data_IF_053017842545
#
_entry.id   IF_053017842545
#
_cell.length_a   1.000
_cell.length_b   1.000
_cell.length_c   1.000
_cell.angle_alpha   90.00
_cell.angle_beta   90.00
_cell.angle_gamma   90.00
#
_symmetry.space_group_name_H-M   'P 1'
#
loop_
_entity.id
_entity.type
_entity.pdbx_description
1 polymer ?
#
# COMPACT_ATOMS: atom_id res chain seq x y z
N UNK A 1 -24.80 -10.43 -5.61
CA UNK A 1 -24.25 -9.91 -4.87
C UNK A 1 -22.26 -9.56 -5.36
N UNK A 2 -22.07 -8.93 -5.94
CA UNK A 2 -20.78 -8.68 -6.74
C UNK A 2 -19.60 -8.63 -5.52
N UNK A 3 -19.33 -10.23 -5.64
CA UNK A 3 -17.87 -10.02 -5.12
C UNK A 3 -16.76 -8.93 -4.92
N UNK A 4 -16.74 -7.97 -4.15
CA UNK A 4 -16.26 -6.51 -4.07
C UNK A 4 -15.51 -6.24 -2.98
N UNK A 5 -15.50 -7.27 -1.89
CA UNK A 5 -14.48 -7.12 -0.88
C UNK A 5 -13.46 -7.51 -1.34
N UNK A 6 -12.39 -6.98 -0.51
CA UNK A 6 -10.82 -6.63 -0.54
C UNK A 6 -10.83 -7.84 1.09
N UNK A 7 -10.06 -8.90 0.56
CA UNK A 7 -9.11 -9.92 1.85
C UNK A 7 -8.10 -9.68 2.30
N UNK A 8 -7.51 -9.31 3.60
CA UNK A 8 -6.20 -9.82 3.90
C UNK A 8 -6.18 -10.50 5.22
N UNK A 9 -5.22 -10.86 5.63
CA UNK A 9 -4.48 -11.53 6.52
C UNK A 9 -4.02 -11.07 7.90
N UNK A 10 -4.19 -10.60 8.83
CA UNK A 10 -3.04 -9.62 9.71
C UNK A 10 -3.60 -9.96 10.59
N UNK A 11 -2.48 -9.51 12.34
CA UNK A 11 -2.91 -9.52 13.12
C UNK A 11 -3.06 -8.16 13.41
N UNK A 12 -4.28 -7.96 14.35
CA UNK A 12 -4.83 -6.74 14.71
C UNK A 12 -5.24 -6.70 16.54
N UNK A 13 -4.59 -7.47 16.87
CA UNK A 13 -4.81 -7.34 18.38
C UNK A 13 -3.14 -8.45 19.06
N UNK A 14 -3.40 -8.38 20.14
CA UNK A 14 -2.10 -9.06 21.29
C UNK A 14 -1.99 -10.25 21.04
N UNK A 15 -2.57 -11.04 20.35
CA UNK A 15 -2.36 -12.57 20.17
C UNK A 15 -1.83 -12.89 19.27
N UNK A 16 -0.66 -13.98 19.29
CA UNK A 16 0.27 -14.62 18.38
C UNK A 16 -0.45 -14.91 16.65
N UNK A 17 -1.59 -15.17 17.01
CA UNK A 17 -2.45 -15.77 15.61
C UNK A 17 -3.00 -14.49 14.67
N UNK A 18 -3.29 -14.63 13.53
CA UNK A 18 -3.68 -13.61 12.87
C UNK A 18 -5.35 -13.52 12.49
N UNK A 19 -5.84 -12.49 12.43
CA UNK A 19 -7.49 -12.26 12.12
C UNK A 19 -7.46 -11.89 10.71
N UNK A 20 -8.73 -12.38 9.91
CA UNK A 20 -9.22 -12.05 9.33
C UNK A 20 -9.95 -10.73 8.75
N UNK A 21 -9.44 -9.92 7.91
CA UNK A 21 -9.76 -8.84 7.16
C UNK A 21 -10.69 -8.60 6.28
N UNK A 22 -11.68 -8.25 6.11
CA UNK A 22 -12.76 -8.28 5.27
C UNK A 22 -13.17 -6.88 4.81
N UNK A 23 -13.21 -5.95 3.68
CA UNK A 23 -13.84 -5.16 3.12
C UNK A 23 -15.39 -5.27 2.59
N UNK A 24 -16.75 -5.11 3.46
CA UNK A 24 -17.90 -5.65 2.94
C UNK A 24 -18.53 -4.58 3.24
N UNK A 25 -19.07 -3.39 2.59
CA UNK A 25 -19.54 -2.17 3.19
C UNK A 25 -19.25 -1.73 4.73
N UNK A 26 -19.23 -2.28 5.58
CA UNK A 26 -17.97 -1.96 6.44
C UNK A 26 -16.87 -2.75 6.52
N UNK A 27 -15.59 -2.34 7.67
CA UNK A 27 -14.36 -2.98 7.49
C UNK A 27 -14.78 -3.86 8.40
N UNK A 28 -14.73 -5.01 8.33
CA UNK A 28 -14.79 -6.21 9.60
C UNK A 28 -13.12 -7.13 9.97
N UNK A 29 -13.29 -6.79 10.97
CA UNK A 29 -12.54 -8.23 11.17
C UNK A 29 -12.67 -9.39 12.25
N UNK A 30 -12.54 -10.54 11.42
CA UNK A 30 -12.86 -11.91 12.40
C UNK A 30 -11.49 -12.61 12.80
N UNK A 31 -11.86 -13.01 14.35
CA UNK A 31 -10.91 -13.85 14.80
C UNK A 31 -10.41 -14.99 14.15
N UNK A 32 -9.21 -15.47 14.22
CA UNK A 32 -8.34 -16.35 13.71
C UNK A 32 -9.38 -17.82 13.11
N UNK A 33 -10.28 -17.99 13.82
CA UNK A 33 -10.95 -19.24 13.89
C UNK A 33 -13.04 -18.51 13.10
N UNK A 34 -13.18 -17.41 12.76
CA UNK A 34 -14.09 -16.72 11.65
C UNK A 34 -14.66 -16.37 12.68
N UNK A 35 -14.70 -16.15 13.98
CA UNK A 35 -15.59 -15.49 15.09
C UNK A 35 -15.40 -13.88 14.59
N UNK A 36 -16.72 -12.83 14.72
CA UNK A 36 -16.42 -11.69 14.35
C UNK A 36 -15.79 -11.11 15.87
N UNK A 37 -14.60 -10.47 15.55
CA UNK A 37 -13.67 -9.71 16.48
C UNK A 37 -13.96 -8.05 16.06
N UNK A 38 -14.55 -7.40 15.40
CA UNK A 38 -14.55 -5.84 14.90
C UNK A 38 -15.08 -5.71 14.03
N UNK A 39 -16.17 -4.70 13.60
CA UNK A 39 -16.74 -3.97 12.37
C UNK A 39 -16.61 -2.23 12.71
N UNK A 40 -15.69 -1.65 12.13
CA UNK A 40 -15.94 -0.34 11.60
C UNK A 40 -16.63 0.22 11.05
N UNK A 41 -16.97 1.20 10.51
CA UNK A 41 -17.60 2.03 10.20
C UNK A 41 -16.27 2.24 8.72
N UNK A 42 -17.05 2.95 7.76
CA UNK A 42 -16.48 2.23 5.74
C UNK A 42 -17.84 2.72 5.24
N UNK A 43 -17.20 2.83 3.80
CA UNK A 43 -17.79 2.74 2.88
C UNK A 43 -17.26 2.23 1.62
N UNK A 44 -18.70 1.75 0.87
CA UNK A 44 -18.44 0.98 -0.44
C UNK A 44 -17.46 -0.14 -0.28
N UNK A 45 -16.77 -0.36 -1.74
CA UNK A 45 -15.90 -2.01 -1.35
C UNK A 45 -14.85 -1.54 -2.17
N UNK A 46 -14.01 -0.57 -1.63
CA UNK A 46 -13.16 -0.34 -1.81
C UNK A 46 -11.44 -0.95 -1.63
N UNK A 47 -10.87 -1.34 -1.73
CA UNK A 47 -9.42 -2.23 -0.90
C UNK A 47 -9.27 -1.20 0.24
N UNK A 48 -8.33 -1.99 1.28
CA UNK A 48 -8.17 -1.16 1.98
C UNK A 48 -6.39 -2.11 2.07
N UNK A 49 -5.31 -1.35 2.08
CA UNK A 49 -3.99 -1.85 2.70
C UNK A 49 -4.05 -1.86 4.29
N UNK A 50 -3.26 -3.25 4.71
CA UNK A 50 -2.74 -3.36 5.66
C UNK A 50 -1.57 -2.96 6.13
N UNK A 51 -1.02 -2.41 7.23
CA UNK A 51 0.15 -1.75 7.60
C UNK A 51 0.50 -1.96 8.73
N UNK A 52 1.44 -1.98 9.37
CA UNK A 52 2.19 -2.04 11.35
C UNK A 52 2.67 -0.31 10.79
N UNK A 53 2.06 0.55 10.86
CA UNK A 53 2.49 1.98 11.42
C UNK A 53 3.54 2.50 12.13
N UNK A 54 3.47 1.93 13.04
CA UNK A 54 3.90 2.23 14.42
C UNK A 54 4.64 1.28 15.28
N UNK A 55 4.66 -0.25 14.68
CA UNK A 55 5.64 -0.86 15.09
C UNK A 55 5.43 -1.80 16.40
N UNK A 56 4.27 -1.85 16.95
CA UNK A 56 3.41 -2.45 17.71
C UNK A 56 3.36 -3.89 17.44
N UNK A 57 3.30 -4.23 15.96
CA UNK A 57 3.30 -5.61 15.58
C UNK A 57 1.68 -5.64 15.05
N UNK A 58 0.90 -5.16 15.60
CA UNK A 58 -0.62 -4.63 14.80
C UNK A 58 -0.93 -4.11 13.16
N UNK A 59 -1.88 -4.20 12.74
CA UNK A 59 -2.23 -3.65 11.30
C UNK A 59 -3.05 -2.88 11.92
N UNK A 60 -3.11 -1.49 11.07
CA UNK A 60 -3.51 -0.78 10.82
C UNK A 60 -4.40 -0.70 9.44
N UNK A 61 -5.49 -0.08 9.19
CA UNK A 61 -6.25 0.21 7.93
C UNK A 61 -6.13 0.92 7.57
N UNK A 62 -5.53 1.45 6.17
CA UNK A 62 -4.93 2.41 5.43
C UNK A 62 -6.28 1.64 3.79
N UNK A 63 -6.66 3.01 3.28
CA UNK A 63 -7.95 3.28 2.46
C UNK A 63 -8.63 4.59 2.11
N UNK A 64 -9.12 4.75 1.14
CA UNK A 64 -10.06 5.58 0.32
C UNK A 64 -11.32 5.74 0.99
N UNK A 65 -12.00 6.56 0.85
CA UNK A 65 -13.60 6.78 1.42
C UNK A 65 -13.86 8.08 0.37
N UNK A 66 -14.72 8.45 -0.53
CA UNK A 66 -14.83 9.63 -1.05
C UNK A 66 -13.20 10.47 -1.28
N UNK A 67 -13.67 11.59 -0.78
CA UNK A 67 -12.24 12.62 -0.88
C UNK A 67 -11.42 12.34 0.22
N UNK A 68 -11.41 11.83 1.12
CA UNK A 68 -10.82 11.08 1.77
C UNK A 68 -9.37 9.82 1.86
N UNK A 69 -8.36 10.18 2.40
CA UNK A 69 -7.33 8.92 3.01
C UNK A 69 -7.18 8.46 4.15
N UNK A 70 -7.81 7.81 4.46
CA UNK A 70 -7.52 7.43 6.13
C UNK A 70 -6.78 6.24 6.32
N UNK A 71 -6.03 6.33 7.52
CA UNK A 71 -5.64 5.68 8.32
C UNK A 71 -6.11 5.21 9.53
N UNK A 72 -6.21 3.73 10.12
CA UNK A 72 -7.20 3.58 11.02
C UNK A 72 -6.84 2.70 11.87
N UNK A 73 -6.74 2.77 13.37
CA UNK A 73 -6.17 1.54 14.44
C UNK A 73 -7.10 0.58 15.05
N UNK A 74 -7.36 -0.47 15.66
CA UNK A 74 -8.24 -1.27 16.60
C UNK A 74 -7.29 -1.01 17.79
N UNK A 75 -8.13 -0.34 18.87
CA UNK A 75 -7.89 -0.21 20.20
C UNK A 75 -8.96 -0.75 20.92
N UNK A 76 -8.55 -1.82 21.16
CA UNK A 76 -10.15 -2.43 22.56
C UNK A 76 -11.26 -2.41 21.94
N UNK A 77 -11.05 -3.27 20.72
CA UNK A 77 -12.24 -4.01 20.12
C UNK A 77 -13.09 -2.66 19.32
N UNK A 78 -12.13 -1.28 19.18
CA UNK A 78 -13.03 -0.06 18.67
C UNK A 78 -11.84 0.72 17.53
N UNK A 79 -12.44 1.11 16.58
CA UNK A 79 -11.69 1.71 15.49
C UNK A 79 -11.47 3.34 16.14
N UNK A 80 -10.14 3.24 15.88
CA UNK A 80 -9.72 4.54 16.22
C UNK A 80 -8.99 5.72 14.78
N UNK A 81 -9.63 6.69 14.53
CA UNK A 81 -9.02 7.24 13.28
C UNK A 81 -7.61 7.92 13.85
N UNK A 82 -6.34 7.51 13.03
CA UNK A 82 -4.61 7.79 13.42
C UNK A 82 -5.03 9.04 12.46
N UNK A 83 -5.26 9.35 11.12
CA UNK A 83 -5.30 10.75 10.46
C UNK A 83 -7.08 10.80 9.36
N UNK A 84 -7.48 11.67 8.95
CA UNK A 84 -8.20 11.27 7.85
C UNK A 84 -7.61 12.79 6.90
N UNK A 85 -7.40 12.67 5.50
CA UNK A 85 -6.63 13.76 4.39
C UNK A 85 -7.37 13.65 3.66
N UNK A 86 -7.38 14.89 3.17
CA UNK A 86 -8.38 15.82 1.73
C UNK A 86 -7.81 15.36 0.54
N UNK A 87 -8.45 14.44 -0.18
CA UNK A 87 -7.78 13.95 -1.42
C UNK A 87 -8.76 14.38 -2.77
N UNK A 88 -7.83 14.62 -3.76
CA UNK A 88 -8.64 14.62 -5.26
C UNK A 88 -9.48 13.51 -6.01
N UNK A 89 -10.24 12.85 -5.14
CA UNK A 89 -11.08 11.77 -5.72
C UNK A 89 -12.23 11.85 -4.97
N UNK A 90 -13.34 11.57 -5.59
CA UNK A 90 -15.19 11.70 -5.12
C UNK A 90 -15.21 10.42 -4.98
N UNK A 91 -14.83 9.10 -5.31
CA UNK A 91 -15.62 7.87 -5.22
C UNK A 91 -14.75 7.22 -4.31
N UNK A 92 -13.57 7.42 -3.96
CA UNK A 92 -12.43 6.44 -3.02
C UNK A 92 -11.98 5.30 -3.60
N UNK A 93 -12.11 5.42 -4.73
CA UNK A 93 -11.90 4.34 -5.25
C UNK A 93 -10.42 3.82 -5.60
N UNK A 94 -9.37 4.41 -5.04
CA UNK A 94 -8.09 3.72 -4.89
C UNK A 94 -7.82 3.78 -3.82
N UNK A 95 -6.65 3.04 -3.36
CA UNK A 95 -6.60 2.73 -2.03
C UNK A 95 -5.09 3.24 -2.12
N UNK A 96 -4.39 3.18 -0.77
CA UNK A 96 -2.69 3.53 -0.50
C UNK A 96 -2.08 1.90 -0.52
N UNK A 97 -0.53 2.34 -1.00
CA UNK A 97 0.26 1.35 -0.74
C UNK A 97 1.22 1.81 0.35
N UNK A 98 1.72 1.06 1.31
CA UNK A 98 2.72 0.97 2.43
C UNK A 98 3.96 0.47 2.06
N UNK A 99 5.24 1.49 2.58
CA UNK A 99 6.52 0.31 2.11
C UNK A 99 7.65 1.65 2.98
N UNK A 100 8.21 0.53 3.60
CA UNK A 100 9.49 1.00 4.81
C UNK A 100 10.51 1.94 3.47
N UNK A 101 10.19 2.83 2.60
CA UNK A 101 11.59 3.42 2.02
C UNK A 101 12.67 3.95 2.17
N UNK A 102 12.63 4.63 3.31
CA UNK A 102 13.56 4.71 3.81
C UNK A 102 14.42 4.09 4.99
N UNK A 103 14.08 2.68 4.82
CA UNK A 103 14.60 1.58 6.16
C UNK A 103 14.88 2.13 6.72
N UNK A 104 14.04 3.09 7.62
CA UNK A 104 14.11 3.71 8.82
C UNK A 104 13.12 2.78 9.96
N UNK A 105 12.13 1.70 9.61
CA UNK A 105 11.45 0.90 10.31
C UNK A 105 9.91 1.61 10.71
N UNK A 106 10.03 2.47 9.69
CA UNK A 106 8.17 3.44 9.59
C UNK A 106 8.23 3.39 8.85
N UNK A 107 6.95 3.29 8.08
CA UNK A 107 6.46 2.65 6.68
C UNK A 107 6.04 4.14 5.95
N UNK A 108 6.44 4.65 4.57
CA UNK A 108 6.18 5.33 3.89
C UNK A 108 4.66 5.06 3.61
N UNK A 109 3.38 6.09 3.52
CA UNK A 109 2.31 5.39 2.82
C UNK A 109 2.35 6.44 1.77
N UNK A 110 1.83 5.38 0.63
CA UNK A 110 2.07 6.10 -0.58
C UNK A 110 0.76 6.25 -1.42
N UNK A 111 -0.24 7.53 -2.07
CA UNK A 111 -1.17 7.41 -2.64
C UNK A 111 -1.35 8.65 -3.71
N UNK A 112 -2.14 7.86 -4.93
CA UNK A 112 -2.51 8.94 -5.94
C UNK A 112 -3.58 8.86 -6.48
N UNK A 113 -4.11 10.21 -6.33
CA UNK A 113 -5.44 11.00 -6.38
C UNK A 113 -5.80 10.70 -7.86
N UNK A 114 -6.85 11.81 -8.34
CA UNK A 114 -6.87 12.34 -9.61
C UNK A 114 -5.67 13.79 -9.96
N UNK A 115 -5.42 14.03 -9.57
CA UNK A 115 -4.43 15.09 -9.95
C UNK A 115 -2.79 14.81 -8.85
N UNK A 116 -2.68 14.08 -8.28
CA UNK A 116 -1.69 13.90 -7.39
C UNK A 116 -0.90 12.41 -7.03
N UNK A 117 0.15 12.36 -7.19
CA UNK A 117 1.14 11.21 -6.21
C UNK A 117 1.11 11.86 -4.99
N UNK A 118 1.31 11.34 -4.19
CA UNK A 118 1.73 11.63 -2.85
C UNK A 118 2.23 10.91 -2.45
N UNK A 119 3.22 11.00 -1.12
CA UNK A 119 3.52 9.96 -0.41
C UNK A 119 4.23 10.61 1.49
N UNK A 120 3.48 9.76 1.87
CA UNK A 120 3.13 10.72 3.77
C UNK A 120 3.74 9.96 4.26
N UNK A 121 4.45 10.92 5.24
CA UNK A 121 5.30 9.91 6.67
C UNK A 121 4.23 8.68 7.33
N UNK A 122 4.43 8.19 8.38
CA UNK A 122 3.62 7.49 9.18
C UNK A 122 2.40 8.41 10.13
N UNK A 123 2.55 9.78 10.26
CA UNK A 123 1.74 10.41 10.54
C UNK A 123 0.83 11.33 9.71
N UNK A 124 1.05 10.81 8.66
CA UNK A 124 0.48 11.70 7.33
C UNK A 124 0.33 13.02 6.63
N UNK A 125 1.91 13.09 7.10
CA UNK A 125 2.88 14.28 6.40
C UNK A 125 3.16 14.52 5.04
N UNK A 126 2.92 14.93 4.26
CA UNK A 126 3.24 14.62 2.59
C UNK A 126 4.91 14.87 2.85
N UNK A 127 5.96 14.29 2.48
CA UNK A 127 7.36 14.10 1.90
C UNK A 127 7.66 14.23 0.92
N UNK A 128 6.50 13.99 0.07
CA UNK A 128 6.60 14.21 -1.62
C UNK A 128 5.21 14.43 -2.31
N UNK A 129 5.47 14.68 -3.35
CA UNK A 129 4.19 14.91 -4.10
C UNK A 129 4.44 15.32 -5.56
N UNK A 130 4.15 14.70 -6.37
CA UNK A 130 3.96 15.00 -7.99
C UNK A 130 2.59 15.23 -8.55
N UNK A 131 2.59 16.16 -9.50
CA UNK A 131 1.56 16.18 -10.59
C UNK A 131 1.24 15.11 -11.28
N UNK A 132 0.05 15.21 -11.29
CA UNK A 132 -0.83 13.91 -12.31
C UNK A 132 -1.58 14.43 -12.70
N UNK A 133 -2.58 13.37 -13.91
CA UNK A 133 -3.46 13.31 -14.58
C UNK A 133 -4.59 12.53 -14.85
N UNK A 134 -5.37 12.25 -13.93
CA UNK A 134 -6.26 10.24 -13.95
C UNK A 134 -7.65 10.79 -13.85
N UNK A 135 -8.51 9.92 -14.16
CA UNK A 135 -9.94 9.85 -13.93
C UNK A 135 -10.09 9.13 -12.46
N UNK A 136 -11.40 9.55 -12.54
CA UNK A 136 -11.87 8.57 -10.85
C UNK A 136 -11.44 7.13 -11.53
N UNK A 137 -10.45 6.01 -10.61
CA UNK A 137 -9.87 4.86 -11.24
C UNK A 137 -9.62 4.41 -10.07
N UNK A 138 -9.43 3.29 -9.83
CA UNK A 138 -8.58 2.32 -9.06
C UNK A 138 -6.87 1.97 -9.67
N UNK A 139 -6.36 3.25 -8.90
CA UNK A 139 -5.23 3.26 -9.03
C UNK A 139 -3.84 3.35 -8.14
N UNK A 140 -3.66 2.04 -7.74
CA UNK A 140 -2.46 1.44 -6.48
C UNK A 140 -1.43 1.93 -7.05
N UNK A 141 -0.59 2.76 -6.29
CA UNK A 141 0.91 2.52 -6.38
C UNK A 141 1.48 1.33 -6.65
N UNK A 142 2.52 0.74 -7.34
CA UNK A 142 2.97 -0.24 -7.72
C UNK A 142 4.51 0.17 -6.48
N UNK A 143 4.62 -0.29 -5.99
CA UNK A 143 6.97 0.02 -5.28
C UNK A 143 7.22 -1.12 -6.11
N UNK A 144 7.98 -1.38 -6.88
CA UNK A 144 9.39 -2.74 -7.69
C UNK A 144 10.41 -1.82 -8.11
N UNK A 145 11.19 -3.11 -8.05
CA UNK A 145 12.50 -2.77 -8.63
C UNK A 145 12.38 -3.41 -10.12
N UNK A 146 11.99 -2.01 -10.69
CA UNK A 146 12.03 -2.01 -12.49
C UNK A 146 13.21 -2.28 -13.49
N UNK A 147 14.38 -1.54 -12.95
CA UNK A 147 15.37 -1.88 -13.53
C UNK A 147 16.41 -2.95 -12.85
N UNK A 148 16.20 -3.47 -11.65
CA UNK A 148 17.17 -4.16 -11.43
C UNK A 148 18.84 -3.73 -11.06
N UNK A 149 18.54 -2.69 -9.87
CA UNK A 149 20.09 -1.93 -9.49
C UNK A 149 19.53 -2.51 -7.91
N UNK A 150 18.49 -2.81 -7.27
CA UNK A 150 18.05 -3.34 -6.08
C UNK A 150 17.62 -1.83 -5.09
N UNK A 151 17.22 -0.83 -6.19
CA UNK A 151 16.50 0.36 -5.24
C UNK A 151 14.90 0.01 -5.75
N UNK A 152 14.32 0.66 -4.43
CA UNK A 152 13.05 0.57 -5.06
C UNK A 152 12.12 1.75 -5.97
N UNK A 153 11.43 1.50 -7.34
CA UNK A 153 10.88 2.75 -7.51
C UNK A 153 9.39 2.65 -7.37
N UNK A 154 8.46 3.95 -7.61
CA UNK A 154 7.03 3.85 -7.85
C UNK A 154 6.53 4.34 -8.82
N UNK A 155 5.75 2.46 -9.18
CA UNK A 155 5.20 2.98 -10.46
C UNK A 155 3.50 3.61 -10.69
N UNK A 156 3.12 4.21 -11.15
CA UNK A 156 1.59 5.21 -10.67
C UNK A 156 1.37 4.89 -12.77
N UNK A 157 -0.44 4.72 -12.84
CA UNK A 157 -0.92 4.64 -13.77
C UNK A 157 -1.53 6.36 -13.64
N UNK A 158 -1.80 6.85 -15.25
CA UNK A 158 -2.13 8.23 -15.24
C UNK A 158 -3.17 8.11 -16.48
N UNK A 159 -4.44 8.96 -16.74
CA UNK A 159 -5.11 9.18 -17.66
C UNK A 159 -5.34 10.09 -18.14
N UNK A 160 -5.95 10.47 -19.32
CA UNK A 160 -6.30 12.31 -19.41
C UNK A 160 -7.80 11.99 -18.47
N UNK A 161 -7.88 13.47 -18.28
CA UNK A 161 -9.42 13.68 -17.49
C UNK A 161 -10.22 13.13 -18.34
N UNK A 162 -11.82 13.59 -17.47
CA UNK A 162 -12.90 13.09 -18.23
C UNK A 162 -13.04 15.10 -18.59
N UNK A 163 -13.70 14.87 -20.21
CA UNK A 163 -14.15 16.10 -20.73
C UNK A 163 -15.73 16.40 -19.62
N UNK A 164 -15.62 17.46 -19.11
CA UNK A 164 -16.67 17.94 -18.05
C UNK A 164 -16.71 18.07 -16.39
N UNK A 165 -15.63 17.25 -15.97
CA UNK A 165 -15.44 17.01 -14.68
C UNK A 165 -15.09 18.25 -13.49
N UNK A 166 -14.57 19.30 -14.65
CA UNK A 166 -14.46 20.53 -13.64
C UNK A 166 -12.45 20.74 -13.92
N UNK A 167 -12.48 20.17 -15.18
CA UNK A 167 -10.96 20.39 -15.56
C UNK A 167 -9.84 20.53 -14.77
N UNK A 168 -9.11 19.46 -14.01
CA UNK A 168 -7.63 19.61 -13.45
C UNK A 168 -7.14 20.73 -14.47
N UNK A 169 -6.39 21.73 -13.73
CA UNK A 169 -5.79 22.70 -14.09
C UNK A 169 -4.56 22.47 -15.47
N UNK A 170 -3.95 21.18 -14.87
CA UNK A 170 -3.07 20.51 -15.10
C UNK A 170 -3.13 20.21 -16.73
N UNK A 171 -1.82 20.33 -17.30
CA UNK A 171 -1.50 19.30 -18.78
C UNK A 171 -1.94 17.70 -18.63
N UNK A 172 -1.59 16.91 -19.54
CA UNK A 172 -1.79 15.74 -19.86
C UNK A 172 -0.15 15.04 -19.08
N UNK A 173 -0.89 14.37 -18.16
CA UNK A 173 0.55 13.72 -17.78
C UNK A 173 0.89 11.80 -18.63
N UNK A 174 2.29 11.26 -18.90
CA UNK A 174 2.07 10.35 -19.37
C UNK A 174 1.74 9.16 -18.58
N UNK A 175 0.99 8.58 -19.15
CA UNK A 175 0.25 7.41 -18.83
C UNK A 175 0.16 6.65 -17.74
N UNK A 176 1.75 6.27 -17.83
CA UNK A 176 2.43 5.54 -16.71
C UNK A 176 3.51 6.13 -16.16
N UNK A 177 4.04 6.49 -14.82
CA UNK A 177 5.00 7.13 -14.37
C UNK A 177 5.84 6.62 -13.37
N UNK A 178 7.26 6.60 -13.47
CA UNK A 178 7.90 5.85 -13.16
C UNK A 178 8.61 7.17 -11.47
N UNK A 179 8.77 6.72 -10.55
CA UNK A 179 9.85 7.78 -10.13
C UNK A 179 10.25 6.84 -8.86
N UNK A 180 11.67 7.63 -9.25
CA UNK A 180 13.00 6.67 -8.44
C UNK A 180 13.27 8.10 -7.47
N UNK A 181 14.00 7.84 -6.26
CA UNK A 181 14.60 8.81 -5.59
C UNK A 181 16.48 8.88 -6.18
N UNK A 182 16.30 10.30 -6.30
CA UNK A 182 17.60 11.26 -7.09
C UNK A 182 18.64 10.43 -6.77
N UNK A 183 19.51 10.38 -5.03
CA UNK A 183 20.35 9.17 -4.76
C UNK A 183 20.29 7.62 -5.23
N UNK A 184 19.42 7.13 -5.37
CA UNK A 184 19.08 5.58 -5.52
C UNK A 184 19.31 4.84 -4.18
N UNK A 185 18.35 5.31 -3.35
CA UNK A 185 18.50 4.65 -2.00
C UNK A 185 17.61 4.35 -1.21
N UNK A 186 16.30 4.20 -1.94
CA UNK A 186 15.01 3.89 -1.63
C UNK A 186 15.52 2.22 -1.04
N UNK A 187 14.72 2.30 -0.23
CA UNK A 187 14.87 0.58 0.59
C UNK A 187 14.81 -0.57 -0.63
N UNK A 188 15.42 -1.36 -0.71
CA UNK A 188 15.59 -2.85 -1.50
C UNK A 188 13.74 -3.44 -1.98
N UNK A 189 13.48 -3.54 -2.86
CA UNK A 189 12.68 -4.49 -3.14
C UNK A 189 12.83 -5.15 -4.05
N UNK A 190 11.28 -6.00 -4.12
CA UNK A 190 11.38 -7.13 -5.26
C UNK A 190 10.92 -6.57 -6.48
N UNK A 191 11.47 -7.06 -7.83
CA UNK A 191 11.28 -7.13 -9.05
C UNK A 191 9.44 -7.39 -9.62
N UNK A 192 9.44 -8.10 -8.30
CA UNK A 192 7.76 -8.69 -8.65
C UNK A 192 6.62 -8.33 -7.65
N UNK A 193 5.75 -7.41 -8.38
CA UNK A 193 4.48 -7.33 -7.73
C UNK A 193 3.11 -8.07 -7.99
N UNK A 194 2.46 -9.02 -8.02
CA UNK A 194 1.61 -10.34 -8.49
C UNK A 194 0.20 -10.18 -7.50
N UNK A 195 0.08 -9.33 -6.42
CA UNK A 195 -1.45 -9.26 -6.11
C UNK A 195 -1.71 -8.06 -5.42
N UNK A 196 -2.89 -7.65 -5.34
CA UNK A 196 -3.48 -6.40 -4.64
C UNK A 196 -3.54 -6.11 -3.21
N UNK A 197 -3.85 -7.65 -2.25
CA UNK A 197 -2.93 -7.32 -1.22
C UNK A 197 -1.63 -7.10 -0.77
N UNK A 198 -1.06 -7.92 -1.95
CA UNK A 198 0.77 -8.34 -1.53
C UNK A 198 1.06 -8.84 0.10
N UNK A 199 1.17 -9.82 -0.01
CA UNK A 199 1.61 -10.91 0.85
C UNK A 199 3.72 -11.11 0.11
N UNK A 200 4.54 -10.97 1.31
CA UNK A 200 5.72 -11.11 0.41
C UNK A 200 6.38 -12.66 0.80
N UNK A 201 5.38 -13.23 1.08
CA UNK A 201 5.60 -14.71 1.75
C UNK A 201 4.95 -15.59 0.80
N UNK A 202 3.94 -15.26 -0.20
CA UNK A 202 3.04 -15.63 -1.47
C UNK A 202 3.90 -16.13 -2.52
N UNK A 203 4.77 -15.56 -2.81
CA UNK A 203 5.15 -15.66 -4.41
C UNK A 203 6.77 -15.73 -4.52
N UNK A 204 7.63 -15.92 -4.65
CA UNK A 204 9.11 -16.26 -4.97
C UNK A 204 9.41 -15.10 -5.93
N UNK A 205 10.55 -14.51 -6.36
CA UNK A 205 11.57 -13.47 -7.06
C UNK A 205 11.54 -14.40 -8.39
N UNK A 206 10.74 -15.09 -8.63
CA UNK A 206 10.97 -16.18 -10.03
C UNK A 206 9.47 -16.26 -10.54
N UNK A 207 8.22 -15.78 -9.51
CA UNK A 207 7.12 -15.90 -9.75
C UNK A 207 6.68 -17.28 -9.25
N UNK A 208 7.57 -18.42 -8.45
CA UNK A 208 6.92 -19.33 -8.26
C UNK A 208 5.76 -19.61 -7.16
N UNK A 209 4.91 -20.23 -6.74
CA UNK A 209 4.16 -20.16 -5.97
C UNK A 209 5.01 -21.46 -4.66
N UNK A 210 5.28 -20.81 -3.54
CA UNK A 210 6.19 -21.62 -2.63
C UNK A 210 4.77 -23.02 -2.08
N UNK A 211 5.47 -24.02 -2.38
CA UNK A 211 4.47 -25.61 -1.54
C UNK A 211 3.91 -25.09 0.00
N UNK A 212 4.07 -24.19 0.92
CA UNK A 212 4.11 -23.84 2.08
C UNK A 212 4.21 -22.41 2.33
N UNK A 213 3.02 -21.75 2.65
CA UNK A 213 2.85 -20.00 2.57
C UNK A 213 3.94 -19.88 4.41
N UNK A 214 5.17 -19.12 4.11
CA UNK A 214 6.15 -18.47 4.81
C UNK A 214 5.09 -17.71 6.29
N UNK A 215 5.33 -18.13 7.74
CA UNK A 215 3.90 -17.67 8.38
C UNK A 215 4.30 -16.19 8.67
N UNK A 216 4.40 -15.30 7.74
CA UNK A 216 4.86 -13.97 7.89
C UNK A 216 3.63 -13.03 7.96
N UNK A 217 2.30 -13.27 8.85
CA UNK A 217 1.29 -12.48 9.05
C UNK A 217 1.54 -11.50 10.24
N UNK A 218 2.85 -10.71 9.91
CA UNK A 218 3.29 -9.86 10.76
C UNK A 218 3.98 -9.30 9.79
N UNK A 219 4.79 -8.88 8.49
CA UNK A 219 5.00 -8.23 7.75
C UNK A 219 3.77 -7.82 6.34
N UNK A 220 3.14 -6.90 7.07
CA UNK A 220 1.94 -6.17 6.38
C UNK A 220 2.65 -5.73 5.81
N UNK A 221 2.64 -5.26 3.85
CA UNK A 221 2.66 -4.38 3.01
C UNK A 221 4.08 -3.42 3.80
N UNK A 222 4.85 -3.60 4.66
CA UNK A 222 6.54 -3.60 4.60
C UNK A 222 7.03 -4.70 3.52
N UNK A 223 7.22 -4.22 2.32
CA UNK A 223 8.53 -5.19 1.59
C UNK A 223 9.84 -5.14 2.62
N UNK A 224 9.79 -6.19 3.39
CA UNK A 224 10.61 -6.13 4.32
C UNK A 224 12.03 -6.69 3.48
N UNK A 225 13.05 -5.93 3.15
CA UNK A 225 14.70 -6.44 2.44
C UNK A 225 14.41 -7.71 2.83
N UNK A 226 14.77 -8.33 1.44
CA UNK A 226 14.86 -9.74 1.26
C UNK A 226 15.84 -10.40 2.43
N UNK A 227 15.16 -11.33 3.32
CA UNK A 227 16.39 -11.62 3.95
C UNK A 227 17.34 -13.15 3.59
N UNK A 228 18.57 -12.31 3.37
CA UNK A 228 19.04 -13.41 2.21
C UNK A 228 20.86 -12.96 2.62
N UNK A 229 21.91 -12.63 2.38
CA UNK A 229 23.26 -12.36 2.57
C UNK A 229 22.91 -11.53 1.29
N UNK A 230 23.54 -9.80 1.30
CA UNK A 230 23.14 -8.94 0.51
C UNK A 230 24.19 -8.77 -0.33
N UNK A 231 24.19 -10.38 -1.10
CA UNK A 231 24.33 -10.14 -2.71
C UNK A 231 23.71 -10.60 -3.79
N UNK A 232 22.37 -9.98 -3.52
CA UNK A 232 21.33 -9.68 -4.51
C UNK A 232 21.55 -8.24 -4.93
N UNK A 233 22.48 -8.42 -5.60
CA UNK A 233 22.61 -7.64 -7.17
C UNK A 233 23.69 -6.41 -6.64
N UNK A 234 24.18 -6.24 -5.75
CA UNK A 234 25.16 -5.24 -5.56
C UNK A 234 26.41 -5.20 -7.26
N UNK A 235 26.02 -4.46 -7.90
CA UNK A 235 27.02 -4.49 -9.60
C UNK A 235 28.14 -4.80 -9.01
N UNK A 236 29.29 -6.08 -9.89
CA UNK A 236 30.51 -5.85 -9.72
C UNK A 236 31.12 -4.76 -9.74
N UNK A 237 32.29 -4.41 -8.72
CA UNK A 237 32.96 -3.44 -8.60
C UNK A 237 33.71 -3.13 -9.86
N UNK A 238 33.66 -1.30 -10.03
CA UNK A 238 33.71 -0.66 -11.40
C UNK A 238 35.58 -1.01 -11.87
N UNK A 239 35.58 -2.23 -12.86
CA UNK A 239 36.85 -2.57 -13.64
C UNK A 239 37.49 -1.01 -13.95
N UNK A 240 38.67 -0.30 -13.59
CA UNK A 240 39.66 0.88 -13.86
C UNK A 240 39.62 0.44 -15.28
#
# INVERSE_FOLDING_TARGET
>A
MKNSGVVAVANFDDDPLPEIYLQAGTHRILEHDGSPAVQCAGSGSNPAAVVDVDGDGKGELLFSNKNHFELMTVVDGSCQSLFDLDVDEADGLSSGTAFDLLADGSPELIHADRSRLRIYDAQGQVLFQANRTARSNRSYPVVVDVDNDGAAEILVVSSRALDNDGSLSQGPTPAVMLFENADDAFAPTRRIWNQHAYLGANIGEDASVPETMAGDWRSFRTNVAPSGPSNLCQGSDPVE
#
